data_IF_811021118355
#
_entry.id   IF_811021118355
#
_cell.length_a   1.000
_cell.length_b   1.000
_cell.length_c   1.000
_cell.angle_alpha   90.00
_cell.angle_beta   90.00
_cell.angle_gamma   90.00
#
_symmetry.space_group_name_H-M   'P 1'
#
loop_
_entity.id
_entity.type
_entity.pdbx_description
1 polymer ?
#
# COMPACT_ATOMS: atom_id res chain seq x y z
N UNK A 1 -36.76 -32.19 43.28
CA UNK A 1 -35.70 -31.73 42.10
C UNK A 1 -35.99 -31.04 41.23
N UNK A 2 -34.77 -29.89 41.47
CA UNK A 2 -35.34 -28.74 40.35
C UNK A 2 -34.52 -28.82 39.36
N UNK A 3 -34.97 -29.22 37.98
CA UNK A 3 -34.42 -28.85 36.67
C UNK A 3 -33.90 -27.36 36.57
N UNK A 4 -32.61 -27.63 35.86
CA UNK A 4 -32.41 -26.15 35.48
C UNK A 4 -32.90 -25.38 34.50
N UNK A 5 -32.92 -24.01 34.54
CA UNK A 5 -33.32 -23.75 33.56
C UNK A 5 -32.86 -23.70 32.61
N UNK A 6 -33.30 -24.12 31.26
CA UNK A 6 -32.65 -24.40 29.93
C UNK A 6 -32.74 -22.51 28.83
N UNK A 7 -32.22 -21.93 29.22
CA UNK A 7 -31.32 -20.79 28.71
C UNK A 7 -31.68 -20.87 27.17
N UNK A 8 -33.24 -21.18 26.24
CA UNK A 8 -33.60 -20.99 25.42
C UNK A 8 -32.79 -19.32 24.88
N UNK A 9 -31.46 -19.44 24.20
CA UNK A 9 -31.08 -18.48 23.55
C UNK A 9 -31.74 -18.45 22.32
N UNK A 10 -33.08 -17.88 22.02
CA UNK A 10 -33.71 -17.87 20.50
C UNK A 10 -32.72 -17.50 19.35
N UNK A 11 -33.08 -18.10 18.37
CA UNK A 11 -32.32 -18.59 17.20
C UNK A 11 -32.66 -16.86 16.31
N UNK A 12 -33.54 -16.14 16.94
CA UNK A 12 -33.68 -14.51 16.08
C UNK A 12 -32.95 -13.85 16.86
N UNK A 13 -32.43 -14.29 18.01
CA UNK A 13 -31.65 -12.98 18.58
C UNK A 13 -30.10 -13.22 17.95
N UNK A 14 -29.77 -14.52 17.89
CA UNK A 14 -28.29 -14.88 17.33
C UNK A 14 -28.02 -14.58 16.54
N UNK A 15 -28.94 -14.49 15.04
CA UNK A 15 -29.02 -14.05 13.98
C UNK A 15 -28.87 -12.31 13.74
N UNK A 16 -29.72 -11.46 14.63
CA UNK A 16 -29.92 -10.37 14.54
C UNK A 16 -28.39 -9.71 15.07
N UNK A 17 -27.98 -10.63 16.65
CA UNK A 17 -26.51 -9.90 16.73
C UNK A 17 -25.72 -9.95 16.09
N UNK A 18 -25.57 -11.28 15.07
CA UNK A 18 -24.72 -11.04 13.92
C UNK A 18 -24.27 -10.68 12.74
N UNK A 19 -25.88 -10.05 12.24
CA UNK A 19 -25.81 -8.84 11.38
C UNK A 19 -25.77 -8.08 11.91
N UNK A 20 -25.81 -7.51 12.79
CA UNK A 20 -24.85 -6.27 13.65
C UNK A 20 -23.66 -6.10 13.81
N UNK A 21 -23.06 -6.86 13.87
CA UNK A 21 -21.47 -7.14 13.83
C UNK A 21 -20.94 -7.30 12.40
N UNK A 22 -21.85 -7.79 10.90
CA UNK A 22 -21.58 -7.59 9.67
C UNK A 22 -21.49 -6.05 9.08
N UNK A 23 -22.52 -4.95 9.76
CA UNK A 23 -21.99 -3.75 9.59
C UNK A 23 -21.13 -3.61 9.51
N UNK A 24 -20.30 -2.49 8.84
CA UNK A 24 -19.21 -1.92 9.11
C UNK A 24 -19.44 -0.55 9.70
N UNK A 25 -18.38 -0.62 10.79
CA UNK A 25 -18.16 0.87 11.58
C UNK A 25 -18.14 1.97 10.52
N UNK A 26 -18.74 2.90 10.68
CA UNK A 26 -19.15 4.48 10.23
C UNK A 26 -17.10 4.31 9.81
N UNK A 27 -16.04 3.89 10.97
CA UNK A 27 -15.02 3.99 10.49
C UNK A 27 -14.24 3.01 9.82
N UNK A 28 -14.76 2.32 9.16
CA UNK A 28 -14.23 1.82 8.43
C UNK A 28 -14.43 2.09 7.12
N UNK A 29 -13.70 1.38 5.81
CA UNK A 29 -13.17 1.80 4.56
C UNK A 29 -14.53 1.35 3.62
N UNK A 30 -15.26 0.03 4.35
CA UNK A 30 -16.73 -0.67 3.83
C UNK A 30 -17.93 0.82 3.80
N UNK A 31 -17.79 1.12 5.18
CA UNK A 31 -18.77 2.15 5.69
C UNK A 31 -18.23 3.39 4.37
N UNK A 32 -17.41 3.78 3.96
CA UNK A 32 -16.54 4.84 3.43
C UNK A 32 -16.65 4.77 1.93
N UNK A 33 -17.29 3.30 1.95
CA UNK A 33 -16.78 2.96 -0.02
C UNK A 33 -15.37 3.20 -0.38
N UNK A 34 -14.49 3.08 0.42
CA UNK A 34 -12.87 3.46 0.31
C UNK A 34 -12.71 2.13 -0.02
N UNK A 35 -12.93 0.52 -0.09
CA UNK A 35 -12.05 -0.17 0.08
C UNK A 35 -11.21 -1.10 -1.15
N UNK A 36 -12.45 -0.92 -2.03
CA UNK A 36 -11.42 -1.05 -3.55
C UNK A 36 -10.44 -0.29 -3.63
N UNK A 37 -11.03 1.51 -3.50
CA UNK A 37 -10.22 1.95 -4.25
C UNK A 37 -8.71 2.03 -3.36
N UNK A 38 -8.32 1.70 -2.17
CA UNK A 38 -7.83 1.38 -1.01
C UNK A 38 -6.76 -0.04 -1.68
N UNK A 39 -7.70 -1.03 -1.79
CA UNK A 39 -6.82 -2.17 -2.45
C UNK A 39 -6.15 -1.85 -3.85
N UNK A 40 -6.76 -0.92 -4.80
CA UNK A 40 -5.95 -0.86 -6.04
C UNK A 40 -5.06 0.26 -5.95
N UNK A 41 -4.41 0.60 -4.52
CA UNK A 41 -3.81 1.58 -4.49
C UNK A 41 -2.63 1.47 -3.92
N UNK A 42 -2.54 0.22 -2.71
CA UNK A 42 -1.87 -0.83 -2.46
C UNK A 42 -1.10 -2.10 -3.12
N UNK A 43 -1.83 -2.51 -4.19
CA UNK A 43 -1.47 -3.27 -4.90
C UNK A 43 -0.56 -2.56 -6.33
N UNK A 44 -0.64 -1.20 -6.51
CA UNK A 44 0.27 -0.56 -7.34
C UNK A 44 1.54 0.02 -6.43
N UNK A 45 1.16 0.12 -5.13
CA UNK A 45 2.55 0.33 -4.40
C UNK A 45 3.26 -0.63 -4.09
N UNK A 46 2.81 -1.90 -3.97
CA UNK A 46 3.48 -2.94 -4.05
C UNK A 46 4.22 -3.46 -4.90
N UNK A 47 3.89 -3.40 -5.94
CA UNK A 47 4.17 -3.38 -7.35
C UNK A 47 5.34 -2.62 -7.18
N UNK A 48 5.46 -1.21 -7.18
CA UNK A 48 6.59 -0.20 -7.10
C UNK A 48 7.71 -0.45 -6.15
N UNK A 49 7.13 -1.54 -5.11
CA UNK A 49 8.33 -1.48 -3.51
C UNK A 49 9.15 -2.27 -4.60
N UNK A 50 8.77 -3.48 -5.05
CA UNK A 50 9.14 -4.83 -5.29
C UNK A 50 10.12 -4.84 -6.57
N UNK A 51 9.73 -3.85 -7.28
CA UNK A 51 9.98 -3.94 -8.53
C UNK A 51 10.76 -2.37 -9.34
N UNK A 52 11.27 -1.66 -8.50
CA UNK A 52 11.43 0.24 -8.68
C UNK A 52 11.93 0.37 -9.61
N UNK A 53 12.57 -0.67 -10.41
CA UNK A 53 13.37 -0.62 -11.68
C UNK A 53 12.48 -0.18 -12.59
N UNK A 54 10.89 -0.63 -12.77
CA UNK A 54 9.76 -1.02 -13.57
C UNK A 54 9.07 0.40 -13.60
N UNK A 55 9.23 1.36 -12.50
CA UNK A 55 8.28 2.68 -12.27
C UNK A 55 8.90 3.42 -13.24
N UNK A 56 8.37 3.61 -13.81
CA UNK A 56 8.33 5.20 -15.30
C UNK A 56 7.88 6.00 -13.96
N UNK A 57 7.99 7.01 -14.54
CA UNK A 57 7.46 8.22 -14.26
C UNK A 57 6.22 8.76 -14.54
N UNK A 58 5.08 7.95 -15.77
CA UNK A 58 3.54 7.98 -15.71
C UNK A 58 2.81 6.93 -14.54
N UNK A 59 3.61 6.21 -14.39
CA UNK A 59 3.48 5.01 -12.86
C UNK A 59 3.41 5.55 -11.72
N UNK A 60 4.27 7.06 -11.39
CA UNK A 60 4.24 7.39 -10.20
C UNK A 60 3.06 8.93 -10.56
N UNK A 61 2.68 9.31 -11.16
CA UNK A 61 1.97 10.49 -11.56
C UNK A 61 0.64 9.73 -11.38
N UNK A 62 0.07 8.77 -11.57
CA UNK A 62 -0.98 7.90 -11.90
C UNK A 62 -1.02 7.51 -10.29
N UNK A 63 -0.15 6.73 -9.52
CA UNK A 63 0.02 6.91 -8.27
C UNK A 63 -0.78 7.87 -7.44
N UNK A 64 0.07 9.36 -8.34
CA UNK A 64 -0.85 10.40 -7.33
C UNK A 64 -1.98 10.28 -7.36
N UNK A 65 -2.25 10.62 -8.60
CA UNK A 65 -3.87 10.88 -9.20
C UNK A 65 -4.58 10.19 -8.13
N UNK A 66 -4.45 8.83 -8.28
CA UNK A 66 -5.24 7.70 -7.38
C UNK A 66 -5.33 8.15 -5.67
N UNK A 67 -4.67 9.15 -5.06
CA UNK A 67 -4.77 9.39 -3.80
C UNK A 67 -6.04 10.20 -3.45
N UNK A 68 -6.53 9.91 -2.48
CA UNK A 68 -7.30 10.75 -1.40
C UNK A 68 -7.21 12.17 -1.48
N UNK A 69 -7.73 12.70 -1.20
CA UNK A 69 -7.57 14.25 -0.69
C UNK A 69 -7.05 14.06 0.91
N UNK A 70 -7.23 13.43 1.84
CA UNK A 70 -7.18 12.82 2.77
C UNK A 70 -5.63 12.00 3.21
N UNK A 71 -5.18 11.22 2.16
CA UNK A 71 -4.01 10.98 2.14
C UNK A 71 -2.75 12.13 1.61
N UNK A 72 -3.54 12.74 0.66
CA UNK A 72 -2.93 13.77 -0.11
C UNK A 72 -2.23 14.88 0.93
N UNK A 73 -3.00 15.05 1.89
CA UNK A 73 -3.10 16.02 2.87
C UNK A 73 -2.11 15.26 3.92
N UNK A 74 -2.26 14.57 4.00
CA UNK A 74 -1.32 13.74 5.98
C UNK A 74 0.25 13.49 4.95
N UNK A 75 0.33 13.14 3.48
CA UNK A 75 1.64 12.91 3.11
C UNK A 75 2.57 14.45 2.63
N UNK A 76 1.80 15.16 2.21
CA UNK A 76 2.25 16.39 2.51
C UNK A 76 2.79 16.95 3.68
N UNK A 77 2.29 16.18 4.70
CA UNK A 77 2.90 17.33 6.31
C UNK A 77 3.88 16.68 6.40
N UNK A 78 3.47 15.58 5.92
CA UNK A 78 5.34 14.45 6.44
C UNK A 78 6.00 14.58 5.87
N UNK A 79 5.89 14.99 4.14
CA UNK A 79 7.01 15.30 3.22
C UNK A 79 7.50 16.49 3.87
N UNK A 80 6.93 17.84 4.57
CA UNK A 80 7.71 19.38 5.02
C UNK A 80 8.67 19.09 6.30
N UNK A 81 8.64 17.86 6.84
CA UNK A 81 9.83 17.58 7.70
C UNK A 81 10.59 17.00 7.20
N UNK A 82 10.66 16.17 6.12
CA UNK A 82 11.86 15.27 6.23
C UNK A 82 12.60 16.61 4.57
N UNK A 83 14.08 16.00 5.36
CA UNK A 83 15.05 16.98 4.42
C UNK A 83 15.08 16.41 3.20
N UNK A 84 16.04 17.52 2.35
CA UNK A 84 15.88 17.33 0.56
C UNK A 84 16.80 16.22 0.01
N UNK A 85 17.63 15.69 1.23
CA UNK A 85 18.78 14.94 0.87
C UNK A 85 18.49 13.54 1.26
N UNK A 86 18.63 12.22 0.24
CA UNK A 86 18.47 11.38 0.43
C UNK A 86 19.87 10.61 0.46
N UNK A 87 20.50 10.49 1.16
CA UNK A 87 21.85 10.14 0.89
C UNK A 87 22.35 8.99 1.52
N UNK A 88 21.84 8.43 3.04
CA UNK A 88 21.94 7.56 4.01
C UNK A 88 21.46 6.33 3.18
N UNK A 89 22.61 5.21 2.61
CA UNK A 89 22.23 3.72 2.67
C UNK A 89 21.51 2.93 3.40
N UNK A 90 21.72 3.38 4.63
CA UNK A 90 21.66 2.52 6.01
C UNK A 90 19.81 2.65 5.77
N UNK A 91 19.57 3.99 5.47
CA UNK A 91 18.17 4.55 6.34
C UNK A 91 17.34 4.00 5.08
N UNK A 92 18.04 4.35 3.57
CA UNK A 92 17.34 2.97 2.54
C UNK A 92 17.24 1.59 2.87
N UNK A 93 17.79 0.89 3.49
CA UNK A 93 17.56 -0.57 4.14
C UNK A 93 16.61 -0.42 4.53
N UNK A 94 16.99 0.35 5.51
CA UNK A 94 15.20 0.38 7.04
C UNK A 94 14.42 0.84 6.37
N UNK A 95 13.93 1.74 5.46
CA UNK A 95 12.92 1.51 4.62
C UNK A 95 12.41 0.95 3.93
N UNK A 96 13.20 0.01 3.19
CA UNK A 96 13.21 -1.23 2.53
C UNK A 96 11.94 -2.14 3.13
N UNK A 97 12.94 -2.63 4.54
CA UNK A 97 12.58 -3.24 5.52
C UNK A 97 11.03 -2.61 5.88
N UNK A 98 10.67 -1.83 6.20
CA UNK A 98 9.72 -1.11 6.90
C UNK A 98 8.63 -1.21 6.16
N UNK A 99 8.91 -0.89 4.87
CA UNK A 99 7.70 -1.03 3.47
C UNK A 99 7.25 -2.38 2.99
N UNK A 100 8.34 -3.41 3.50
CA UNK A 100 7.84 -5.01 3.33
C UNK A 100 7.69 -5.33 4.67
N UNK A 101 7.88 -4.54 5.80
CA UNK A 101 6.47 -5.35 7.20
C UNK A 101 5.10 -4.74 6.88
N UNK A 102 4.97 -3.57 6.57
CA UNK A 102 3.76 -2.85 6.55
C UNK A 102 3.14 -3.76 5.55
N UNK A 103 3.61 -4.51 4.40
CA UNK A 103 2.86 -4.99 2.55
C UNK A 103 2.88 -6.15 3.58
N UNK A 104 3.79 -6.60 4.75
CA UNK A 104 3.72 -8.25 5.07
C UNK A 104 1.94 -8.73 5.28
N UNK A 105 1.28 -7.30 6.33
CA UNK A 105 0.18 -7.82 6.54
C UNK A 105 -1.21 -7.16 5.78
N UNK A 106 -0.86 -5.66 4.80
CA UNK A 106 -1.33 -4.80 4.36
C UNK A 106 -2.22 -5.28 2.70
N UNK A 107 -0.96 -6.13 2.24
CA UNK A 107 -0.76 -6.58 0.91
C UNK A 107 -2.03 -7.88 0.70
N UNK A 108 -1.71 -9.03 1.52
CA UNK A 108 -2.87 -10.26 1.19
C UNK A 108 -4.18 -9.34 1.48
N UNK A 109 -4.78 -8.45 2.57
CA UNK A 109 -6.48 -7.90 2.63
C UNK A 109 -6.45 -7.41 1.25
N UNK A 110 -5.60 -6.63 0.44
CA UNK A 110 -6.00 -5.72 -0.55
C UNK A 110 -6.29 -6.63 -2.10
N UNK A 111 -5.68 -7.55 -1.68
CA UNK A 111 -5.46 -8.54 -3.12
C UNK A 111 -6.78 -9.65 -2.64
N UNK A 112 -7.22 -10.01 -1.71
CA UNK A 112 -8.86 -10.37 -1.17
C UNK A 112 -9.70 -9.44 -1.70
N UNK A 113 -9.59 -8.07 -1.15
CA UNK A 113 -11.17 -6.90 -1.60
C UNK A 113 -10.84 -7.00 -3.19
N UNK A 114 -9.73 -7.19 -4.11
CA UNK A 114 -9.71 -7.37 -5.82
C UNK A 114 -10.57 -8.76 -5.93
N UNK A 115 -10.20 -9.54 -5.38
CA UNK A 115 -10.72 -11.17 -5.63
C UNK A 115 -12.18 -11.16 -5.26
N UNK A 116 -12.80 -10.76 -4.22
CA UNK A 116 -14.02 -10.32 -3.26
C UNK A 116 -14.88 -9.68 -4.21
N UNK A 117 -14.11 -8.71 -5.35
CA UNK A 117 -15.13 -8.25 -5.58
C UNK A 117 -15.29 -8.64 -7.00
N UNK A 118 -13.96 -9.51 -7.63
CA UNK A 118 -13.93 -9.69 -9.07
C UNK A 118 -15.27 -10.51 -9.34
N UNK A 119 -15.76 -11.90 -8.20
CA UNK A 119 -16.37 -13.09 -8.31
C UNK A 119 -18.18 -12.44 -7.96
N UNK A 120 -17.63 -11.00 -8.07
CA UNK A 120 -19.03 -10.66 -8.06
C UNK A 120 -19.33 -9.89 -9.05
N UNK A 121 -18.05 -9.47 -9.79
CA UNK A 121 -18.92 -9.05 -11.29
C UNK A 121 -19.36 -9.41 -12.50
N UNK A 122 -20.67 -9.16 -12.72
CA UNK A 122 -20.90 -10.23 -13.75
C UNK A 122 -19.64 -10.74 -14.82
N UNK A 123 -19.14 -9.74 -15.16
CA UNK A 123 -18.43 -10.07 -16.14
C UNK A 123 -17.25 -10.54 -16.02
N UNK A 124 -16.75 -10.80 -14.96
CA UNK A 124 -15.89 -12.09 -14.49
C UNK A 124 -15.95 -12.99 -13.58
N UNK A 125 -17.28 -13.46 -13.45
CA UNK A 125 -17.81 -14.98 -12.97
C UNK A 125 -17.64 -15.89 -13.45
N UNK A 126 -17.60 -15.93 -15.04
CA UNK A 126 -17.34 -16.77 -15.50
C UNK A 126 -15.91 -17.25 -16.03
N UNK A 127 -14.64 -16.41 -15.27
CA UNK A 127 -12.93 -16.48 -16.11
C UNK A 127 -12.71 -16.71 -14.62
N UNK A 128 -13.00 -16.66 -13.38
CA UNK A 128 -12.11 -16.60 -12.20
C UNK A 128 -12.61 -17.94 -11.81
N UNK A 129 -12.12 -18.63 -11.01
CA UNK A 129 -12.54 -19.97 -10.16
C UNK A 129 -12.82 -18.93 -8.68
N UNK A 130 -14.21 -19.22 -8.46
CA UNK A 130 -14.78 -19.08 -7.03
C UNK A 130 -14.31 -19.51 -5.84
N UNK A 131 -13.29 -18.60 -5.29
CA UNK A 131 -12.39 -18.95 -4.00
C UNK A 131 -13.00 -18.53 -2.90
N UNK A 132 -14.54 -18.35 -2.65
CA UNK A 132 -14.98 -17.58 -1.44
C UNK A 132 -14.07 -17.23 -0.59
N UNK A 133 -13.59 -16.01 -0.60
CA UNK A 133 -12.97 -15.21 -0.09
C UNK A 133 -13.81 -14.11 1.36
N UNK A 134 -14.14 -14.51 2.28
CA UNK A 134 -14.80 -13.79 3.18
C UNK A 134 -14.50 -12.35 3.45
N UNK A 135 -15.45 -11.52 3.29
CA UNK A 135 -15.25 -9.99 3.67
C UNK A 135 -14.79 -9.47 4.47
N UNK A 136 -14.15 -10.73 5.86
CA UNK A 136 -13.20 -10.03 6.91
C UNK A 136 -12.10 -10.46 6.65
N UNK A 137 -11.58 -11.03 5.77
CA UNK A 137 -10.60 -11.48 4.75
C UNK A 137 -9.68 -10.30 4.09
N UNK A 138 -10.36 -9.43 3.70
CA UNK A 138 -10.64 -8.23 3.31
C UNK A 138 -10.20 -6.57 4.18
N UNK A 139 -10.25 -5.70 2.47
CA UNK A 139 -10.14 -4.18 3.53
C UNK A 139 -11.43 -3.59 4.01
N UNK A 140 -12.19 -4.48 3.90
CA UNK A 140 -13.80 -4.12 3.66
C UNK A 140 -14.22 -3.60 5.54
N UNK A 141 -13.74 -4.36 6.84
CA UNK A 141 -13.66 -3.65 7.72
C UNK A 141 -12.14 -3.14 8.69
N UNK A 142 -11.80 -2.64 7.48
CA UNK A 142 -10.24 -1.66 7.95
C UNK A 142 -10.82 -0.92 8.69
N UNK A 143 -9.69 -0.41 9.48
CA UNK A 143 -10.13 0.95 10.18
C UNK A 143 -9.53 2.43 9.25
N UNK A 144 -10.45 3.11 8.59
CA UNK A 144 -9.99 3.97 7.43
C UNK A 144 -8.27 5.06 8.30
N UNK A 145 -8.46 5.36 9.55
CA UNK A 145 -7.27 6.52 9.59
C UNK A 145 -6.41 5.51 9.69
N UNK A 146 -6.19 4.14 10.32
CA UNK A 146 -5.14 3.11 10.65
C UNK A 146 -4.46 2.64 9.24
N UNK A 147 -5.58 2.36 8.29
CA UNK A 147 -5.29 2.51 6.79
C UNK A 147 -4.33 3.60 5.93
N UNK A 148 -5.24 4.76 6.63
CA UNK A 148 -4.79 5.50 5.70
C UNK A 148 -3.46 6.47 6.00
N UNK A 149 -3.10 6.18 7.49
CA UNK A 149 -1.30 6.15 8.21
C UNK A 149 -0.99 4.94 7.70
N UNK A 150 -1.05 3.96 7.43
CA UNK A 150 0.02 3.03 6.64
C UNK A 150 0.49 3.06 5.55
N UNK A 151 -0.78 3.57 4.76
CA UNK A 151 -0.32 4.16 2.98
C UNK A 151 0.78 5.70 2.94
N UNK A 152 -0.07 6.26 3.74
CA UNK A 152 1.06 7.63 4.12
C UNK A 152 2.85 6.86 4.80
N UNK A 153 2.79 6.10 5.35
CA UNK A 153 4.11 5.90 5.66
C UNK A 153 4.94 4.60 4.20
N UNK A 154 3.91 4.13 3.39
CA UNK A 154 4.45 3.49 2.65
C UNK A 154 5.02 4.64 0.86
N UNK A 155 3.86 5.81 1.29
CA UNK A 155 4.50 6.67 0.38
C UNK A 155 5.54 7.61 0.44
N UNK A 156 6.07 7.71 2.16
CA UNK A 156 6.90 8.54 2.49
C UNK A 156 8.07 7.58 2.26
N UNK A 157 8.15 6.38 2.73
CA UNK A 157 9.38 5.54 2.06
C UNK A 157 9.52 5.25 0.48
N UNK A 158 9.01 4.81 -0.04
CA UNK A 158 8.55 5.48 -1.66
C UNK A 158 9.28 6.37 -1.75
N UNK A 159 9.09 7.66 -1.34
CA UNK A 159 9.50 9.49 -1.78
C UNK A 159 10.98 8.80 -1.76
N UNK A 160 11.48 8.19 0.03
CA UNK A 160 12.70 8.56 0.18
C UNK A 160 13.62 7.45 -0.87
N UNK A 161 13.10 6.14 -1.12
CA UNK A 161 14.15 5.37 -1.54
C UNK A 161 13.52 5.60 -3.45
N UNK A 162 12.91 6.53 -3.83
CA UNK A 162 13.14 6.95 -5.12
C UNK A 162 14.51 8.15 -5.64
N UNK A 163 14.52 8.58 -4.15
CA UNK A 163 15.17 9.95 -4.41
C UNK A 163 16.40 9.69 -3.73
N UNK A 164 17.06 8.41 -3.29
CA UNK A 164 18.22 7.80 -3.02
C UNK A 164 18.88 7.46 -4.19
N UNK A 165 17.80 6.46 -4.91
CA UNK A 165 18.57 6.14 -6.16
C UNK A 165 18.33 7.27 -7.16
N UNK A 166 18.03 7.97 -6.96
CA UNK A 166 18.08 9.36 -8.04
C UNK A 166 19.14 9.50 -7.83
N UNK A 167 19.84 9.82 -6.76
CA UNK A 167 21.09 10.34 -5.85
C UNK A 167 22.33 9.65 -5.95
N UNK A 168 22.04 8.59 -5.98
CA UNK A 168 23.32 7.46 -6.14
C UNK A 168 23.22 7.21 -7.89
N UNK A 169 22.47 6.96 -8.31
CA UNK A 169 23.13 7.49 -9.67
C UNK A 169 23.29 8.57 -10.56
N UNK A 170 22.77 9.77 -9.86
CA UNK A 170 23.72 10.82 -10.47
C UNK A 170 24.95 10.77 -9.94
N UNK A 171 25.56 10.59 -8.79
CA UNK A 171 26.48 10.44 -8.53
C UNK A 171 27.75 9.75 -8.95
N UNK A 172 27.17 8.71 -9.16
CA UNK A 172 27.81 7.27 -10.14
C UNK A 172 28.45 7.46 -11.18
N UNK A 173 27.32 8.91 -12.15
CA UNK A 173 27.29 9.06 -13.67
C UNK A 173 28.17 10.36 -13.31
N UNK A 174 28.48 10.96 -12.71
CA UNK A 174 29.51 12.37 -12.15
C UNK A 174 30.88 11.72 -12.51
N UNK A 175 31.31 10.37 -11.29
CA UNK A 175 32.25 9.76 -11.00
C UNK A 175 32.88 9.15 -12.42
N UNK A 176 31.81 8.28 -13.55
CA UNK A 176 32.19 7.87 -14.77
C UNK A 176 33.07 9.49 -15.39
N UNK A 177 31.88 10.26 -15.61
CA UNK A 177 32.21 10.99 -16.63
C UNK A 177 33.72 11.85 -16.35
N UNK A 178 34.05 12.16 -14.99
CA UNK A 178 35.62 12.51 -14.26
C UNK A 178 36.29 11.73 -15.23
N UNK A 179 35.94 10.26 -14.39
CA UNK A 179 36.92 9.33 -15.13
C UNK A 179 37.33 9.24 -16.76
N UNK A 180 36.65 9.46 -17.15
CA UNK A 180 36.43 9.46 -18.94
C UNK A 180 37.45 10.91 -19.18
N UNK A 181 36.97 11.92 -18.57
CA UNK A 181 37.49 12.88 -18.68
C UNK A 181 39.37 12.86 -18.37
N UNK A 182 39.73 12.08 -17.23
CA UNK A 182 40.97 12.09 -16.89
C UNK A 182 41.69 10.99 -17.65
N UNK A 183 41.34 10.39 -18.48
CA UNK A 183 41.64 9.13 -19.44
C UNK A 183 42.34 10.24 -20.64
N UNK A 184 40.97 11.11 -21.14
CA UNK A 184 41.74 11.70 -22.60
C UNK A 184 42.25 12.49 -22.06
N UNK A 185 42.53 13.12 -20.92
CA UNK A 185 43.57 14.47 -20.79
C UNK A 185 45.48 13.45 -20.82
N UNK A 186 44.84 12.48 -20.31
CA UNK A 186 46.31 11.36 -20.67
C UNK A 186 46.45 11.24 -22.02
N UNK A 187 45.32 10.66 -22.93
CA UNK A 187 45.89 10.34 -24.12
C UNK A 187 46.50 11.82 -25.59
N UNK A 188 45.67 12.27 -24.54
CA UNK A 188 46.54 14.05 -25.55
C UNK A 188 47.64 14.98 -25.54
N UNK A 189 48.04 14.07 -24.20
CA UNK A 189 49.57 14.35 -23.81
C UNK A 189 50.92 13.70 -24.14
N UNK A 190 50.87 12.78 -25.31
CA UNK A 190 51.38 12.41 -25.95
C UNK A 190 52.08 12.23 -27.43
#
# INVERSE_FOLDING_TARGET
MNNPPILKVSDHEFFESNTKVLKPPTSTLGAAALALHYANLIIVMEKMIRSPQLVGVDARDDLYSMLPNSVRSSLRSRLKGVGFSASDPVLAGEWKDALQKILGWLSPLAHNMIKWQSERSFEQQNLVPKTNVLLLQTLYFANQEKTEAAITELLVGLNYIWRFEREMNAKALFECTNFNNFLNLKHSSN
#
